data_IF_115342781894
#
_entry.id   IF_115342781894
#
_cell.length_a   1.000
_cell.length_b   1.000
_cell.length_c   1.000
_cell.angle_alpha   90.00
_cell.angle_beta   90.00
_cell.angle_gamma   90.00
#
_symmetry.space_group_name_H-M   'P 1'
#
loop_
_entity.id
_entity.type
_entity.pdbx_description
1 polymer ?
#
# COMPACT_ATOMS: atom_id res chain seq x y z
N UNK A 1 15.63 4.90 7.04
CA UNK A 1 16.71 3.45 6.10
C UNK A 1 15.43 3.72 4.84
N UNK A 2 15.82 3.43 3.37
CA UNK A 2 15.04 2.92 2.27
C UNK A 2 15.84 1.13 1.70
N UNK A 3 14.74 0.49 1.98
CA UNK A 3 14.93 -0.58 1.35
C UNK A 3 14.37 -1.10 -0.37
N UNK A 4 15.25 -1.41 -1.23
CA UNK A 4 15.03 -1.65 -2.11
C UNK A 4 16.08 -2.37 -3.16
N UNK A 5 15.19 -3.25 -3.91
CA UNK A 5 16.33 -3.86 -4.99
C UNK A 5 17.21 -2.99 -5.83
N UNK A 6 16.92 -1.77 -6.25
CA UNK A 6 17.47 -0.53 -6.80
C UNK A 6 17.98 0.49 -5.97
N UNK A 7 18.84 0.14 -4.99
CA UNK A 7 19.68 0.86 -4.10
C UNK A 7 20.26 2.57 -4.42
N UNK A 8 20.69 2.62 -6.15
CA UNK A 8 20.66 4.08 -6.86
C UNK A 8 19.61 4.92 -6.63
N UNK A 9 18.36 5.13 -6.36
CA UNK A 9 16.92 5.27 -6.69
C UNK A 9 16.91 6.10 -4.95
N UNK A 10 17.41 5.44 -4.02
CA UNK A 10 17.13 6.07 -2.02
C UNK A 10 17.98 6.97 -2.39
N UNK A 11 17.46 8.25 -2.19
CA UNK A 11 17.81 9.53 -2.14
C UNK A 11 18.11 10.01 -0.97
N UNK A 12 18.96 10.92 -0.11
CA UNK A 12 19.40 11.19 1.04
C UNK A 12 18.14 12.28 1.33
N UNK A 13 17.56 12.42 3.15
CA UNK A 13 18.81 11.78 3.60
C UNK A 13 18.55 10.27 4.14
N UNK A 14 17.51 9.27 3.10
CA UNK A 14 17.27 8.06 3.56
C UNK A 14 18.95 7.07 3.25
N UNK A 15 18.99 6.47 4.53
CA UNK A 15 20.06 5.57 4.48
C UNK A 15 19.62 3.98 3.44
N UNK A 16 19.93 3.63 2.25
CA UNK A 16 20.05 3.10 1.53
C UNK A 16 20.16 1.32 1.68
N UNK A 17 19.22 0.86 1.66
CA UNK A 17 19.54 -0.90 1.73
C UNK A 17 18.72 -2.22 0.93
N UNK A 18 20.27 -2.59 0.72
CA UNK A 18 19.75 -3.98 -0.47
C UNK A 18 19.20 -4.88 -0.14
N UNK A 19 17.21 -5.01 -0.36
CA UNK A 19 16.79 -6.39 -0.61
C UNK A 19 15.61 -6.24 -1.32
N UNK A 20 15.31 -7.93 -1.59
CA UNK A 20 14.53 -8.17 -2.29
C UNK A 20 13.36 -8.39 -1.08
N UNK A 21 12.10 -8.18 -0.77
CA UNK A 21 11.04 -8.80 -0.54
C UNK A 21 10.87 -10.05 -0.50
N UNK A 22 10.72 -10.53 -1.62
CA UNK A 22 10.79 -11.79 -1.79
C UNK A 22 11.97 -13.24 -0.86
N UNK A 23 12.84 -12.25 -0.52
CA UNK A 23 14.12 -13.00 -0.63
C UNK A 23 14.03 -12.97 1.42
N UNK A 24 13.71 -14.17 2.12
CA UNK A 24 13.08 -14.30 3.12
C UNK A 24 15.00 -14.03 3.96
N UNK A 25 15.58 -14.37 3.58
CA UNK A 25 16.88 -14.02 4.30
C UNK A 25 17.46 -12.75 4.29
N UNK A 26 17.14 -11.87 3.27
CA UNK A 26 17.68 -10.91 3.39
C UNK A 26 15.95 -9.90 4.29
N UNK A 27 14.93 -10.52 4.27
CA UNK A 27 14.39 -9.53 5.09
C UNK A 27 14.27 -9.51 5.82
N UNK A 28 14.95 -10.86 7.03
CA UNK A 28 15.08 -11.28 8.06
C UNK A 28 16.34 -10.28 8.06
N UNK A 29 17.44 -10.44 7.58
CA UNK A 29 18.43 -9.42 7.78
C UNK A 29 18.47 -7.66 7.96
N UNK A 30 17.26 -7.47 7.32
CA UNK A 30 16.69 -5.93 6.90
C UNK A 30 15.89 -5.73 8.43
N UNK A 31 15.19 -6.71 8.71
CA UNK A 31 14.45 -6.76 10.26
C UNK A 31 16.21 -6.43 11.51
N UNK A 32 16.75 -7.32 11.27
CA UNK A 32 17.91 -7.39 12.52
C UNK A 32 18.34 -6.13 12.57
N UNK A 33 17.93 -4.69 12.35
CA UNK A 33 18.48 -3.23 12.26
C UNK A 33 17.63 -2.65 13.24
N UNK A 34 16.60 -3.15 14.19
CA UNK A 34 16.04 -2.32 15.26
C UNK A 34 15.05 -1.21 14.80
N UNK A 35 14.28 -1.11 14.07
CA UNK A 35 13.38 -0.61 13.92
C UNK A 35 11.98 0.00 14.59
N UNK A 36 11.93 1.30 14.71
CA UNK A 36 10.89 1.53 15.36
C UNK A 36 9.44 1.65 14.93
N UNK A 37 9.32 2.04 13.29
CA UNK A 37 8.72 2.10 12.76
C UNK A 37 8.78 1.63 11.08
N UNK A 38 7.92 0.52 11.12
CA UNK A 38 8.00 -0.05 9.23
C UNK A 38 6.98 0.73 8.02
N UNK A 39 7.31 1.33 7.37
CA UNK A 39 6.45 1.99 6.30
C UNK A 39 6.64 0.90 5.05
N UNK A 40 5.19 0.58 4.40
CA UNK A 40 5.69 -0.82 3.34
C UNK A 40 4.72 -0.26 1.97
N UNK A 41 5.60 0.30 1.20
CA UNK A 41 5.02 1.31 -0.07
C UNK A 41 5.00 0.16 -1.48
N UNK A 42 4.31 -1.17 -1.73
CA UNK A 42 5.05 -1.95 -3.06
C UNK A 42 3.95 -1.66 -4.09
N UNK A 43 4.87 -1.84 -5.35
CA UNK A 43 4.29 -1.79 -6.27
C UNK A 43 4.55 -3.05 -7.26
N UNK A 44 3.57 -3.45 -7.64
CA UNK A 44 3.87 -4.64 -8.82
C UNK A 44 5.16 -4.45 -10.23
N UNK A 45 5.93 -5.06 -10.13
CA UNK A 45 6.77 -5.00 -11.57
C UNK A 45 6.25 -5.45 -12.55
N UNK A 46 4.57 -6.25 -12.37
CA UNK A 46 4.01 -6.87 -13.67
C UNK A 46 2.30 -6.63 -13.52
N UNK A 47 1.69 -5.92 -14.62
CA UNK A 47 0.08 -5.90 -13.85
C UNK A 47 -0.48 -6.78 -14.30
N UNK A 48 -0.49 -7.69 -13.77
CA UNK A 48 -1.31 -8.80 -13.75
C UNK A 48 -1.25 -9.57 -12.55
N UNK A 49 -2.56 -10.80 -12.48
CA UNK A 49 -2.81 -11.48 -11.27
C UNK A 49 -1.66 -12.04 -10.89
N UNK A 50 -0.91 -13.04 -11.30
CA UNK A 50 0.46 -13.37 -10.70
C UNK A 50 1.64 -12.56 -10.21
N UNK A 51 1.85 -10.93 -10.61
CA UNK A 51 2.31 -10.26 -10.19
C UNK A 51 1.77 -9.32 -9.11
N UNK A 52 0.30 -9.33 -9.34
CA UNK A 52 -0.11 -8.85 -7.67
C UNK A 52 -0.13 -9.98 -6.62
N UNK A 53 -0.16 -11.04 -6.66
CA UNK A 53 -0.11 -12.30 -5.71
C UNK A 53 1.35 -12.01 -5.18
N UNK A 54 2.09 -11.91 -6.12
CA UNK A 54 4.09 -12.15 -5.48
C UNK A 54 4.21 -10.80 -5.15
N UNK A 55 3.53 -9.71 -5.21
CA UNK A 55 4.27 -8.71 -4.76
C UNK A 55 3.51 -8.10 -3.31
N UNK A 56 1.93 -8.74 -3.97
CA UNK A 56 1.55 -8.01 -2.28
C UNK A 56 1.22 -9.34 -1.29
N UNK A 57 0.72 -10.60 -1.72
CA UNK A 57 0.29 -11.62 -0.84
C UNK A 57 1.88 -12.19 -0.04
N UNK A 58 3.16 -12.84 -1.36
CA UNK A 58 4.37 -13.07 -1.31
C UNK A 58 5.14 -12.25 -0.89
N UNK A 59 4.80 -11.27 -0.75
CA UNK A 59 5.62 -9.79 -0.19
C UNK A 59 5.33 -9.47 1.68
N UNK A 60 4.11 -9.56 1.56
CA UNK A 60 3.26 -9.32 2.92
C UNK A 60 3.84 -10.70 3.78
N UNK A 61 3.86 -11.73 3.17
CA UNK A 61 4.49 -13.00 3.97
C UNK A 61 5.57 -12.96 4.31
N UNK A 62 6.50 -12.63 3.42
CA UNK A 62 7.92 -12.60 3.94
C UNK A 62 8.07 -11.63 4.79
N UNK A 63 7.63 -10.41 4.62
CA UNK A 63 7.44 -8.97 5.94
C UNK A 63 7.27 -9.44 6.86
N UNK A 64 6.09 -10.72 7.05
CA UNK A 64 5.33 -10.84 8.21
C UNK A 64 6.46 -11.61 8.79
N UNK A 65 6.90 -13.01 7.88
CA UNK A 65 8.08 -13.48 8.62
C UNK A 65 9.54 -12.88 9.27
N UNK A 66 9.37 -12.21 8.69
CA UNK A 66 10.98 -11.44 9.32
C UNK A 66 10.53 -10.32 10.34
N UNK A 67 9.25 -9.87 10.45
CA UNK A 67 8.77 -9.32 11.82
C UNK A 67 8.35 -10.01 13.07
N UNK A 68 7.87 -11.38 12.84
CA UNK A 68 8.23 -11.90 13.55
C UNK A 68 9.29 -13.17 14.12
N UNK A 69 10.23 -12.71 13.86
CA UNK A 69 11.39 -13.34 14.20
C UNK A 69 12.67 -12.17 14.43
N UNK A 70 11.68 -10.72 14.61
CA UNK A 70 13.10 -9.56 14.56
C UNK A 70 12.90 -9.74 16.50
N UNK A 71 14.21 -9.36 16.51
CA UNK A 71 14.94 -9.76 17.95
C UNK A 71 14.35 -8.34 18.78
N UNK A 72 13.88 -6.81 18.40
CA UNK A 72 13.13 -5.93 18.46
C UNK A 72 12.17 -5.85 17.52
N UNK A 73 10.76 -5.90 18.09
CA UNK A 73 9.54 -5.71 17.18
C UNK A 73 9.43 -3.86 16.87
N UNK A 74 8.73 -3.57 15.59
CA UNK A 74 8.53 -2.46 15.49
C UNK A 74 7.25 -1.84 16.07
N UNK A 75 7.32 -0.94 16.88
CA UNK A 75 5.99 -0.12 17.61
C UNK A 75 4.93 -0.27 16.56
N UNK A 76 5.15 0.03 15.39
CA UNK A 76 4.36 0.58 14.38
C UNK A 76 4.40 -0.11 13.06
N UNK A 77 3.64 -0.66 12.19
CA UNK A 77 4.09 -1.11 11.10
C UNK A 77 2.61 -0.16 10.09
N UNK A 78 3.05 0.25 8.78
CA UNK A 78 1.89 0.85 8.01
C UNK A 78 1.74 0.29 6.77
N UNK A 79 1.31 -0.81 6.31
CA UNK A 79 1.23 -1.37 5.27
C UNK A 79 -0.19 -0.64 4.09
N UNK A 80 0.48 0.28 3.29
CA UNK A 80 -0.22 1.14 1.93
C UNK A 80 -0.86 -0.04 0.66
N UNK A 81 -2.11 0.00 0.91
CA UNK A 81 -2.60 -0.66 -0.05
C UNK A 81 -3.44 -0.26 -0.81
N UNK A 82 -5.02 -0.41 -1.40
CA UNK A 82 -5.58 0.08 -2.34
C UNK A 82 -7.31 0.33 -2.38
N UNK A 83 -7.74 1.14 -2.16
CA UNK A 83 -9.45 1.30 -2.59
C UNK A 83 -9.59 0.30 -3.23
N UNK A 84 -8.67 -0.45 -4.12
CA UNK A 84 -9.43 -1.39 -5.41
C UNK A 84 -9.88 -2.47 -4.29
N UNK A 85 -9.93 -2.63 -3.32
CA UNK A 85 -10.36 -3.69 -2.43
C UNK A 85 -12.04 -3.63 -2.63
N UNK A 86 -12.74 -2.22 -3.00
CA UNK A 86 -13.98 -1.87 -3.07
C UNK A 86 -14.32 -2.50 -4.04
N UNK A 87 -13.75 -2.28 -5.31
CA UNK A 87 -14.28 -2.64 -6.58
C UNK A 87 -15.49 -3.22 -6.87
N UNK A 88 -16.00 -3.93 -6.68
CA UNK A 88 -17.64 -4.85 -6.63
C UNK A 88 -17.99 -4.23 -5.34
N UNK A 89 -18.42 -3.33 -4.43
CA UNK A 89 -18.91 -3.46 -3.32
C UNK A 89 -20.40 -2.43 -4.31
N UNK A 90 -21.37 -3.28 -3.83
CA UNK A 90 -22.95 -2.72 -3.89
C UNK A 90 -23.27 -1.61 -3.79
N UNK A 91 -22.49 -0.77 -2.94
CA UNK A 91 -22.79 0.25 -2.00
C UNK A 91 -22.38 1.53 -2.98
N UNK A 92 -23.06 2.43 -2.77
CA UNK A 92 -22.77 3.82 -3.44
C UNK A 92 -22.09 4.35 -2.91
N UNK A 93 -21.55 4.76 -1.81
CA UNK A 93 -20.55 5.26 -1.00
C UNK A 93 -19.99 4.23 0.10
N UNK A 94 -18.19 3.87 0.06
CA UNK A 94 -17.79 2.67 0.67
C UNK A 94 -16.84 3.94 1.83
N UNK A 95 -16.99 2.96 2.78
CA UNK A 95 -16.08 3.22 4.07
C UNK A 95 -15.14 2.30 4.47
N UNK A 96 -14.52 2.51 5.88
CA UNK A 96 -13.90 1.63 7.05
C UNK A 96 -14.87 0.37 7.24
N UNK A 97 -15.50 0.67 7.18
CA UNK A 97 -16.75 -0.33 7.72
C UNK A 97 -17.39 -1.52 7.07
N UNK A 98 -16.97 -1.22 5.48
CA UNK A 98 -17.82 -1.77 3.96
C UNK A 98 -17.17 -2.64 3.92
N UNK A 99 -18.23 -3.80 4.20
CA UNK A 99 -17.68 -5.53 3.67
C UNK A 99 -16.50 -5.62 2.47
N UNK A 100 -15.79 -6.57 2.37
CA UNK A 100 -14.95 -6.43 1.01
C UNK A 100 -15.55 -7.92 0.28
N UNK A 101 -15.70 -7.47 -0.89
CA UNK A 101 -15.76 -8.76 -1.71
C UNK A 101 -14.72 -9.00 -2.74
N UNK A 102 -14.53 -10.40 -2.26
CA UNK A 102 -13.52 -10.97 -2.78
C UNK A 102 -13.90 -11.43 -4.58
N UNK A 103 -13.61 -10.15 -5.95
CA UNK A 103 -14.23 -10.01 -6.98
C UNK A 103 -13.50 -10.60 -7.85
N UNK A 104 -12.29 -10.26 -8.26
CA UNK A 104 -10.98 -10.55 -8.94
C UNK A 104 -9.58 -11.65 -8.32
N UNK A 105 -8.83 -11.93 -8.61
CA UNK A 105 -7.49 -12.35 -7.95
C UNK A 105 -6.51 -10.93 -7.86
N UNK A 106 -7.04 -10.04 -8.39
CA UNK A 106 -5.72 -8.39 -8.20
C UNK A 106 -6.74 -7.96 -6.56
N UNK A 107 -7.96 -8.21 -6.22
CA UNK A 107 -8.49 -8.02 -4.84
C UNK A 107 -8.26 -8.76 -4.07
N UNK A 108 -8.29 -10.30 -4.47
CA UNK A 108 -7.94 -11.03 -3.72
C UNK A 108 -6.59 -11.55 -3.33
N UNK A 109 -5.43 -11.00 -3.70
CA UNK A 109 -3.98 -10.89 -3.31
C UNK A 109 -4.16 -9.35 -2.70
N UNK A 110 -4.62 -8.50 -2.82
CA UNK A 110 -4.41 -7.67 -2.07
C UNK A 110 -5.37 -7.38 -0.34
N UNK A 111 -6.24 -8.29 -0.18
CA UNK A 111 -7.10 -8.68 0.71
C UNK A 111 -6.49 -9.78 1.88
N UNK A 112 -5.44 -11.01 1.10
CA UNK A 112 -5.15 -11.70 1.40
C UNK A 112 -3.71 -11.13 2.28
N UNK A 113 -3.06 -10.00 1.28
CA UNK A 113 -2.01 -9.31 2.15
C UNK A 113 -2.33 -8.74 3.32
N UNK A 114 -3.56 -7.97 3.50
CA UNK A 114 -3.95 -7.07 4.34
C UNK A 114 -3.80 -8.21 5.86
N UNK A 115 -4.92 -9.19 5.44
CA UNK A 115 -4.99 -9.97 6.78
C UNK A 115 -3.85 -10.51 6.58
N UNK A 116 -2.74 -10.76 6.38
CA UNK A 116 -1.22 -11.49 6.50
C UNK A 116 -0.70 -10.45 7.47
N UNK A 117 -0.67 -9.29 7.10
CA UNK A 117 0.23 -7.96 7.95
C UNK A 117 -0.98 -7.91 9.07
N UNK A 118 -2.13 -8.09 9.30
CA UNK A 118 -2.71 -7.93 10.02
C UNK A 118 -2.62 -8.71 11.57
N UNK A 119 -2.07 -9.73 10.56
CA UNK A 119 -1.91 -11.19 11.44
C UNK A 119 -0.65 -11.19 12.67
N UNK A 120 0.47 -10.10 12.49
CA UNK A 120 1.49 -9.77 12.86
C UNK A 120 1.03 -9.08 14.53
N UNK A 121 1.36 -9.69 15.90
CA UNK A 121 1.03 -9.55 16.87
C UNK A 121 1.91 -8.59 17.27
N UNK A 122 1.41 -7.00 16.64
CA UNK A 122 1.80 -5.63 16.91
C UNK A 122 0.68 -4.65 16.47
N UNK A 123 1.63 -3.28 16.79
CA UNK A 123 0.19 -2.59 16.12
C UNK A 123 0.10 -2.52 14.51
N UNK A 124 -0.49 -2.47 13.31
CA UNK A 124 -0.82 -2.76 12.43
C UNK A 124 -1.23 -1.01 11.73
N UNK A 125 -1.47 -0.65 10.62
CA UNK A 125 -2.12 0.05 10.29
C UNK A 125 -2.32 -0.03 8.67
N UNK A 126 -3.51 -0.69 8.25
CA UNK A 126 -3.80 -0.76 7.08
C UNK A 126 -4.09 1.11 6.26
N UNK A 127 -3.56 1.35 5.09
CA UNK A 127 -3.97 2.56 4.35
C UNK A 127 -4.62 2.61 3.37
N UNK A 128 -5.53 2.24 2.90
CA UNK A 128 -6.36 2.25 1.44
C UNK A 128 -6.38 3.55 0.63
N UNK A 129 -5.38 3.92 -0.08
CA UNK A 129 -5.44 4.75 -0.81
C UNK A 129 -5.89 4.99 -2.37
N UNK A 130 -6.60 5.88 -2.87
CA UNK A 130 -7.55 5.93 -3.88
C UNK A 130 -6.26 6.40 -4.94
N UNK A 131 -6.99 6.12 -6.24
CA UNK A 131 -5.99 6.29 -7.50
C UNK A 131 -5.11 7.37 -7.30
N UNK A 132 -3.56 6.86 -6.72
CA UNK A 132 -2.34 7.87 -6.33
C UNK A 132 -2.08 8.87 -8.17
N UNK A 133 -2.17 9.88 -8.06
CA UNK A 133 -1.45 10.75 -9.06
C UNK A 133 -0.58 12.03 -8.82
N UNK A 134 0.29 12.47 -9.62
CA UNK A 134 0.94 13.71 -9.29
C UNK A 134 2.27 13.21 -10.10
N UNK A 135 3.29 14.13 -9.84
CA UNK A 135 5.29 13.30 -10.23
C UNK A 135 5.20 12.39 -10.39
N UNK A 136 6.19 12.21 -11.90
CA UNK A 136 6.21 10.48 -11.98
C UNK A 136 4.85 9.24 -12.23
N UNK A 137 3.25 9.61 -11.64
CA UNK A 137 3.03 9.08 -11.71
C UNK A 137 1.24 9.13 -12.78
N UNK A 138 1.76 9.44 -13.94
CA UNK A 138 1.19 9.98 -15.06
C UNK A 138 0.07 8.48 -15.95
N UNK A 139 0.28 7.65 -15.14
CA UNK A 139 0.03 6.52 -16.05
C UNK A 139 -1.71 7.10 -16.79
N UNK A 140 -2.53 7.26 -16.18
CA UNK A 140 -3.92 7.75 -16.46
C UNK A 140 -3.58 9.01 -17.92
N UNK A 141 -3.20 9.33 -17.70
CA UNK A 141 -2.31 10.63 -18.85
C UNK A 141 -1.88 9.73 -20.09
N UNK A 142 -0.94 9.15 -20.21
CA UNK A 142 -0.43 8.10 -21.13
C UNK A 142 -1.61 7.05 -21.53
N UNK A 143 -2.46 6.44 -20.58
CA UNK A 143 -3.22 5.85 -21.41
C UNK A 143 -4.62 6.88 -21.94
N UNK A 144 -4.48 8.19 -21.53
CA UNK A 144 -5.74 8.32 -22.58
C UNK A 144 -4.47 9.57 -24.17
N UNK A 145 -3.86 9.41 -24.02
CA UNK A 145 -2.40 10.24 -24.90
C UNK A 145 -2.55 9.03 -25.80
N UNK A 146 -2.51 7.85 -25.55
CA UNK A 146 -2.38 6.31 -26.37
C UNK A 146 -4.00 6.21 -26.74
N UNK A 147 -4.32 6.86 -26.48
CA UNK A 147 -6.11 6.48 -27.27
C UNK A 147 -6.87 5.25 -26.36
N UNK A 148 -6.41 4.77 -25.30
CA UNK A 148 -7.09 3.73 -24.27
C UNK A 148 -8.08 4.57 -23.14
N UNK A 149 -8.85 5.54 -23.24
CA UNK A 149 -9.66 6.30 -22.96
C UNK A 149 -10.96 5.96 -23.27
N UNK A 150 -11.35 5.40 -24.35
CA UNK A 150 -12.56 5.17 -25.19
C UNK A 150 -13.76 3.81 -24.44
N UNK A 151 -13.89 3.51 -23.28
CA UNK A 151 -14.95 2.39 -23.72
C UNK A 151 -15.25 2.61 -21.78
N UNK A 152 -14.76 3.67 -21.70
CA UNK A 152 -15.80 3.60 -19.82
C UNK A 152 -17.26 4.00 -19.64
N UNK A 153 -18.31 3.47 -19.31
CA UNK A 153 -19.35 3.71 -19.22
C UNK A 153 -19.52 5.08 -18.61
N UNK A 154 -20.01 6.50 -18.82
CA UNK A 154 -20.52 7.36 -18.53
C UNK A 154 -20.57 7.51 -16.94
N UNK A 155 -21.01 6.46 -16.14
CA UNK A 155 -21.18 6.16 -14.64
C UNK A 155 -20.70 5.89 -13.80
N UNK A 156 -19.21 5.72 -14.06
CA UNK A 156 -18.27 5.47 -13.01
C UNK A 156 -17.77 6.13 -12.43
N UNK A 157 -17.95 6.33 -11.38
CA UNK A 157 -16.68 7.26 -10.40
C UNK A 157 -15.70 6.55 -10.12
N UNK A 158 -14.91 7.47 -10.15
CA UNK A 158 -13.33 7.17 -9.28
C UNK A 158 -13.26 8.91 -8.59
N UNK A 159 -12.33 7.53 -7.51
CA UNK A 159 -11.96 8.54 -6.44
C UNK A 159 -10.04 9.02 -6.58
N UNK A 160 -9.70 9.92 -6.29
CA UNK A 160 -7.93 10.13 -6.23
C UNK A 160 -7.36 11.09 -4.97
N UNK A 161 -6.42 10.95 -5.42
CA UNK A 161 -5.70 11.37 -4.62
C UNK A 161 -4.14 12.29 -4.49
N UNK A 162 -3.46 12.76 -3.96
CA UNK A 162 -2.20 13.30 -4.89
C UNK A 162 -1.33 12.85 -3.96
N UNK A 163 0.25 12.00 -4.52
CA UNK A 163 0.81 11.52 -4.29
C UNK A 163 1.82 12.17 -2.82
N UNK A 164 1.49 13.72 -3.04
CA UNK A 164 2.01 14.19 -1.80
C UNK A 164 1.44 14.35 -0.30
N UNK A 165 -0.11 14.17 -0.85
CA UNK A 165 -1.00 13.67 0.33
C UNK A 165 -1.13 12.96 0.72
N UNK A 166 -1.06 12.03 0.02
CA UNK A 166 -0.18 9.93 0.61
C UNK A 166 0.51 10.28 1.66
N UNK A 167 1.46 10.94 1.35
CA UNK A 167 3.20 11.07 1.94
C UNK A 167 2.46 12.30 3.48
N UNK A 168 1.96 13.17 3.34
CA UNK A 168 1.53 13.97 4.08
C UNK A 168 0.74 13.10 5.20
N UNK A 169 -0.35 12.32 4.46
CA UNK A 169 -1.36 11.29 5.44
C UNK A 169 -0.42 10.26 6.49
N UNK A 170 0.63 10.22 5.93
CA UNK A 170 1.52 8.49 6.48
C UNK A 170 2.33 9.76 7.72
N UNK A 171 2.97 10.61 6.98
CA UNK A 171 3.59 11.55 8.32
C UNK A 171 2.41 11.50 9.47
N UNK A 172 1.73 12.37 8.89
CA UNK A 172 0.74 12.71 10.02
C UNK A 172 0.58 11.40 10.89
N UNK A 173 0.34 10.05 10.68
CA UNK A 173 -0.06 9.09 11.43
C UNK A 173 1.23 8.91 12.19
N UNK A 174 2.67 8.58 11.57
CA UNK A 174 3.63 8.28 12.20
C UNK A 174 3.89 9.95 13.17
N UNK A 175 3.22 10.59 13.36
CA UNK A 175 3.56 11.60 14.35
C UNK A 175 2.40 11.50 15.44
N UNK A 176 1.35 11.37 14.88
CA UNK A 176 0.49 10.62 16.33
C UNK A 176 0.66 9.81 17.08
N UNK A 177 1.23 8.49 16.23
CA UNK A 177 1.80 7.74 16.90
C UNK A 177 2.62 7.74 17.79
N UNK A 178 3.77 8.73 17.31
CA UNK A 178 5.11 8.89 18.39
C UNK A 178 4.36 9.89 19.19
N UNK A 179 3.11 11.24 18.91
CA UNK A 179 2.44 11.84 20.41
C UNK A 179 1.95 10.48 21.04
N UNK A 180 1.76 9.39 20.96
CA UNK A 180 0.98 8.45 22.01
C UNK A 180 -0.36 8.49 21.54
N UNK A 181 -0.86 9.02 20.41
CA UNK A 181 -2.30 9.04 20.18
C UNK A 181 -2.60 7.71 19.79
N UNK A 182 -3.63 7.18 19.72
CA UNK A 182 -4.32 5.69 19.55
C UNK A 182 -4.51 5.78 18.36
N UNK A 183 -3.99 4.91 17.12
CA UNK A 183 -4.45 4.62 15.53
C UNK A 183 -5.54 3.86 15.40
N UNK A 184 -6.21 3.76 14.52
CA UNK A 184 -6.96 3.11 13.71
C UNK A 184 -6.29 2.27 13.38
N UNK A 185 -6.97 0.88 12.87
CA UNK A 185 -6.16 -0.30 12.19
C UNK A 185 -6.47 0.03 10.88
N UNK A 186 -7.25 0.96 10.21
CA UNK A 186 -7.30 0.96 9.08
C UNK A 186 -7.58 2.44 8.65
N UNK A 187 -7.38 2.80 7.53
CA UNK A 187 -7.88 4.63 7.23
C UNK A 187 -8.12 4.20 5.22
N UNK A 188 -8.88 4.91 5.43
CA UNK A 188 -9.56 5.08 3.36
C UNK A 188 -8.51 7.18 3.56
N UNK A 189 -7.44 6.73 2.15
CA UNK A 189 -6.94 7.69 1.70
C UNK A 189 -7.47 8.15 0.30
N UNK A 190 -8.28 9.51 0.44
CA UNK A 190 -8.65 9.64 -0.76
C UNK A 190 -9.06 11.75 -0.86
N UNK A 191 -9.11 12.15 -1.65
CA UNK A 191 -9.32 14.18 -1.67
C UNK A 191 -10.44 14.10 -1.74
N UNK A 192 -11.58 13.29 -1.47
CA UNK A 192 -12.67 13.41 -0.69
C UNK A 192 -13.98 14.20 -2.21
N UNK A 193 -12.82 13.84 -3.61
CA UNK A 193 -13.59 14.99 -4.53
C UNK A 193 -13.82 13.66 -5.70
N UNK A 194 -14.92 12.87 -5.61
CA UNK A 194 -15.81 11.43 -6.46
C UNK A 194 -15.82 12.46 -8.10
N UNK A 195 -15.00 11.71 -8.80
CA UNK A 195 -15.37 12.42 -10.47
C UNK A 195 -15.95 11.32 -10.91
N UNK A 196 -16.44 11.68 -12.16
CA UNK A 196 -17.10 10.42 -13.31
C UNK A 196 -16.03 10.70 -14.43
N UNK A 197 -15.95 9.48 -14.73
CA UNK A 197 -14.57 8.87 -16.00
C UNK A 197 -15.51 9.13 -16.98
N UNK A 198 -15.47 10.65 -17.53
CA UNK A 198 -16.02 10.71 -19.48
C UNK A 198 -15.11 10.13 -19.88
#
# INVERSE_FOLDING_TARGET
FGVRRQIANVQPPLIPIFADILDRENMQSVMSKDFDIVIVTLTPDEYSPRGYWTTYFEGASSIKYALDNALKRPKLIIWVSSTRVYRDSNEATVDESTPLVNSDEYVKALICAENKINSYDGKTVIIRFSGIYGKHRCHLLHSVLNGFGGNVSSDTWTNRIHIEDCVRFIAFLVDRHVDGSVLENLYIGTDNVPVKQT
#
